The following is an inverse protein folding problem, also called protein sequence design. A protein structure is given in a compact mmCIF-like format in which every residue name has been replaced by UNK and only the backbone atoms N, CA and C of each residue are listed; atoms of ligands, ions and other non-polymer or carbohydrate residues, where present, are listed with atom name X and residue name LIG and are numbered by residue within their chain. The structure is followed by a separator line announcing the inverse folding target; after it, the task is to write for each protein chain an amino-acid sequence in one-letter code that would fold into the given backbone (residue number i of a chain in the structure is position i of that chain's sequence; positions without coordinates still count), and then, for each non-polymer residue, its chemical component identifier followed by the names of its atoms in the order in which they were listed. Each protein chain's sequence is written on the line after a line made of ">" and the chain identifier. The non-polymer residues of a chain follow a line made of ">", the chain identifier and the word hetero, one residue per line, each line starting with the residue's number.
data_IF_931313280038
#
_entry.id   IF_931313280038
#
_cell.length_a   1.000
_cell.length_b   1.000
_cell.length_c   1.000
_cell.angle_alpha   90.00
_cell.angle_beta   90.00
_cell.angle_gamma   90.00
#
_symmetry.space_group_name_H-M   'P 1'
#
loop_
_entity.id
_entity.type
_entity.pdbx_description
1 polymer ?
2 polymer ?
#
# COMPACT_ATOMS: atom_id res chain seq x y z
N UNK A 1 -3.67 13.84 14.61
CA UNK A 1 -2.79 13.88 13.41
C UNK A 1 -1.34 13.56 13.77
N UNK A 2 -0.89 14.13 14.88
CA UNK A 2 0.48 13.90 15.35
C UNK A 2 1.49 14.22 14.24
N UNK A 3 1.21 15.28 13.49
CA UNK A 3 2.09 15.69 12.40
C UNK A 3 2.19 14.60 11.34
N UNK A 4 3.10 13.67 11.54
CA UNK A 4 3.31 12.58 10.58
C UNK A 4 3.46 13.13 9.17
N UNK A 5 3.62 12.24 8.20
CA UNK A 5 3.77 12.66 6.81
C UNK A 5 2.60 12.17 5.97
N UNK A 6 2.46 10.85 5.88
CA UNK A 6 1.39 10.22 5.11
C UNK A 6 0.06 10.95 5.31
N UNK A 7 -0.26 11.86 4.39
CA UNK A 7 -1.51 12.61 4.45
C UNK A 7 -2.70 11.67 4.26
N UNK A 8 -3.89 12.26 4.17
CA UNK A 8 -5.11 11.48 3.97
C UNK A 8 -5.72 11.75 2.60
N UNK A 9 -6.26 10.72 1.97
CA UNK A 9 -6.87 10.85 0.66
C UNK A 9 -8.39 10.75 0.76
N UNK A 10 -8.87 9.77 1.52
CA UNK A 10 -10.30 9.56 1.69
C UNK A 10 -10.98 9.37 0.34
N UNK A 11 -10.22 8.91 -0.64
CA UNK A 11 -10.76 8.68 -1.98
C UNK A 11 -9.75 7.91 -2.84
N UNK A 12 -10.21 6.83 -3.45
CA UNK A 12 -9.36 6.01 -4.31
C UNK A 12 -8.65 6.86 -5.35
N UNK A 13 -7.65 6.28 -6.01
CA UNK A 13 -6.90 6.98 -7.03
C UNK A 13 -6.69 6.11 -8.27
N UNK A 14 -6.40 6.72 -9.42
CA UNK A 14 -6.18 5.99 -10.68
C UNK A 14 -4.96 5.08 -10.61
N UNK A 15 -5.11 3.96 -9.91
CA UNK A 15 -4.01 3.00 -9.77
C UNK A 15 -3.94 2.07 -10.98
N UNK A 16 -2.77 1.47 -11.19
CA UNK A 16 -2.57 0.55 -12.31
C UNK A 16 -2.81 -0.89 -11.87
N UNK A 17 -2.67 -1.15 -10.58
CA UNK A 17 -2.88 -2.48 -10.03
C UNK A 17 -4.04 -2.47 -9.04
N UNK A 18 -4.27 -3.60 -8.37
CA UNK A 18 -5.35 -3.69 -7.40
C UNK A 18 -5.16 -4.85 -6.44
N UNK A 19 -4.21 -4.69 -5.52
CA UNK A 19 -3.95 -5.69 -4.50
C UNK A 19 -4.39 -5.15 -3.13
N UNK A 20 -5.56 -5.57 -2.69
CA UNK A 20 -6.14 -5.09 -1.44
C UNK A 20 -5.62 -5.88 -0.23
N UNK A 21 -4.50 -5.43 0.34
CA UNK A 21 -3.91 -6.12 1.51
C UNK A 21 -4.64 -5.71 2.79
N UNK A 22 -5.47 -6.63 3.28
CA UNK A 22 -6.24 -6.40 4.49
C UNK A 22 -5.41 -5.75 5.59
N UNK B 1 25.22 -0.46 19.08
CA UNK B 1 25.32 -1.32 17.87
C UNK B 1 25.00 -2.77 18.19
N UNK B 2 25.75 -3.35 19.12
CA UNK B 2 25.54 -4.73 19.50
C UNK B 2 26.68 -5.63 19.07
N UNK B 3 27.27 -6.34 20.02
CA UNK B 3 28.37 -7.25 19.73
C UNK B 3 27.91 -8.70 19.75
N UNK B 4 27.42 -9.18 18.61
CA UNK B 4 26.95 -10.56 18.51
C UNK B 4 26.90 -11.01 17.05
N UNK B 5 27.82 -10.50 16.25
CA UNK B 5 27.88 -10.85 14.83
C UNK B 5 26.59 -10.45 14.12
N UNK B 6 26.28 -9.15 14.15
CA UNK B 6 25.08 -8.63 13.52
C UNK B 6 25.43 -7.61 12.43
N UNK B 7 25.14 -7.94 11.16
CA UNK B 7 25.43 -7.04 10.03
C UNK B 7 24.49 -5.83 9.99
N UNK B 8 24.83 -4.85 9.16
CA UNK B 8 24.03 -3.64 9.03
C UNK B 8 23.38 -3.54 7.65
N UNK B 9 23.95 -4.25 6.68
CA UNK B 9 23.43 -4.23 5.31
C UNK B 9 22.04 -4.84 5.26
N UNK B 10 21.05 -4.09 5.74
CA UNK B 10 19.67 -4.56 5.74
C UNK B 10 18.69 -3.39 5.89
N UNK B 11 18.83 -2.40 5.00
CA UNK B 11 17.96 -1.24 5.03
C UNK B 11 17.33 -1.01 3.65
N UNK B 12 16.00 -1.10 3.59
CA UNK B 12 15.29 -0.91 2.33
C UNK B 12 14.12 0.05 2.49
N UNK B 13 14.37 1.33 2.22
CA UNK B 13 13.32 2.34 2.29
C UNK B 13 13.13 3.00 0.93
N UNK B 14 12.25 4.00 0.87
CA UNK B 14 11.99 4.70 -0.38
C UNK B 14 11.52 6.12 -0.12
N UNK B 15 12.29 7.09 -0.59
CA UNK B 15 11.95 8.50 -0.42
C UNK B 15 10.59 8.81 -1.05
N UNK B 16 9.53 8.54 -0.31
CA UNK B 16 8.18 8.80 -0.79
C UNK B 16 7.68 10.17 -0.35
N UNK B 17 6.98 10.85 -1.24
CA UNK B 17 6.45 12.17 -0.94
C UNK B 17 5.05 12.05 -0.33
N UNK B 18 4.85 12.71 0.80
CA UNK B 18 3.54 12.70 1.45
C UNK B 18 2.62 13.70 0.77
N UNK B 19 1.68 13.19 -0.02
CA UNK B 19 0.77 14.06 -0.76
C UNK B 19 -0.60 14.13 -0.10
N UNK B 20 -1.34 15.20 -0.37
CA UNK B 20 -2.66 15.39 0.19
C UNK B 20 -3.74 14.93 -0.78
N UNK B 21 -5.00 15.20 -0.45
CA UNK B 21 -6.13 14.80 -1.29
C UNK B 21 -5.87 15.13 -2.76
N UNK B 22 -5.69 16.42 -3.05
CA UNK B 22 -5.43 16.86 -4.42
C UNK B 22 -4.21 16.17 -4.99
N UNK B 23 -3.11 16.21 -4.24
CA UNK B 23 -1.89 15.57 -4.69
C UNK B 23 -0.87 16.58 -5.19
N UNK B 24 -0.64 17.63 -4.39
CA UNK B 24 0.31 18.67 -4.76
C UNK B 24 1.56 18.59 -3.89
N UNK B 25 1.82 17.41 -3.34
CA UNK B 25 2.99 17.21 -2.48
C UNK B 25 2.95 18.12 -1.26
N UNK B 26 3.37 17.58 -0.12
CA UNK B 26 3.42 18.35 1.11
C UNK B 26 4.86 18.52 1.58
N UNK B 27 5.53 17.39 1.77
CA UNK B 27 6.92 17.42 2.20
C UNK B 27 7.73 16.32 1.53
N UNK B 28 8.10 15.30 2.31
CA UNK B 28 8.87 14.17 1.79
C UNK B 28 9.40 13.32 2.94
N UNK B 29 9.04 12.04 2.93
CA UNK B 29 9.50 11.14 3.99
C UNK B 29 10.12 9.88 3.43
N UNK B 30 10.82 9.14 4.28
CA UNK B 30 11.46 7.90 3.87
C UNK B 30 10.63 6.69 4.28
N UNK B 31 10.01 6.06 3.30
CA UNK B 31 9.20 4.86 3.55
C UNK B 31 10.11 3.68 3.82
N UNK B 32 9.92 3.05 4.98
CA UNK B 32 10.76 1.94 5.35
C UNK B 32 9.96 0.66 5.52
N UNK B 33 10.46 -0.40 4.93
CA UNK B 33 9.81 -1.70 4.99
C UNK B 33 10.70 -2.73 5.66
N UNK B 34 10.95 -2.52 6.95
CA UNK B 34 11.80 -3.42 7.72
C UNK B 34 11.33 -4.86 7.61
N UNK B 35 11.88 -5.72 8.46
CA UNK B 35 11.50 -7.13 8.47
C UNK B 35 10.10 -7.33 9.02
N UNK B 36 9.57 -6.31 9.70
CA UNK B 36 8.24 -6.40 10.29
C UNK B 36 7.70 -5.02 10.65
N UNK B 37 7.68 -4.10 9.69
CA UNK B 37 7.17 -2.75 9.97
C UNK B 37 7.27 -1.82 8.75
N UNK B 38 6.23 -1.01 8.54
CA UNK B 38 6.22 -0.02 7.47
C UNK B 38 6.51 1.36 8.07
N UNK B 39 7.74 1.55 8.55
CA UNK B 39 8.12 2.80 9.19
C UNK B 39 8.33 3.92 8.18
N UNK B 40 7.38 4.84 8.14
CA UNK B 40 7.43 5.95 7.21
C UNK B 40 8.04 7.19 7.87
N UNK B 41 9.37 7.29 7.81
CA UNK B 41 10.08 8.43 8.39
C UNK B 41 9.53 9.74 7.83
N UNK B 42 9.54 10.78 8.65
CA UNK B 42 9.05 12.08 8.23
C UNK B 42 9.42 13.17 9.24
N UNK B 43 9.79 14.34 8.73
CA UNK B 43 10.16 15.47 9.58
C UNK B 43 11.31 15.13 10.51
N UNK B 44 12.06 14.09 10.15
CA UNK B 44 13.20 13.66 10.96
C UNK B 44 12.81 13.53 12.44
N UNK B 45 11.54 13.28 12.68
CA UNK B 45 11.03 13.13 14.04
C UNK B 45 9.81 12.22 14.08
N UNK B 46 8.82 12.52 13.24
CA UNK B 46 7.60 11.73 13.18
C UNK B 46 7.82 10.46 12.36
N UNK B 47 7.45 9.32 12.92
CA UNK B 47 7.61 8.04 12.25
C UNK B 47 6.26 7.34 12.08
N UNK B 48 5.66 7.48 10.92
CA UNK B 48 4.39 6.82 10.62
C UNK B 48 4.65 5.36 10.31
N UNK B 49 4.84 4.56 11.35
CA UNK B 49 5.15 3.14 11.17
C UNK B 49 3.96 2.25 11.53
N UNK B 50 3.51 1.48 10.55
CA UNK B 50 2.41 0.54 10.77
C UNK B 50 2.98 -0.86 11.00
N UNK B 51 2.09 -1.84 11.11
CA UNK B 51 2.50 -3.22 11.34
C UNK B 51 2.57 -3.99 10.02
N UNK B 52 2.91 -3.28 8.95
CA UNK B 52 3.02 -3.90 7.63
C UNK B 52 1.66 -4.31 7.09
N UNK B 53 1.17 -5.45 7.55
CA UNK B 53 -0.10 -5.97 7.07
C UNK B 53 -1.28 -5.33 7.79
N UNK B 54 -1.00 -4.34 8.64
CA UNK B 54 -2.07 -3.63 9.33
C UNK B 54 -2.90 -2.79 8.35
N UNK B 55 -2.42 -2.70 7.11
CA UNK B 55 -3.09 -1.93 6.07
C UNK B 55 -4.51 -2.46 5.83
N UNK B 56 -5.02 -2.28 4.60
CA UNK B 56 -6.34 -2.75 4.23
C UNK B 56 -6.38 -3.04 2.75
N UNK B 57 -5.82 -2.13 1.97
CA UNK B 57 -5.71 -2.31 0.52
C UNK B 57 -4.62 -1.39 -0.02
N UNK B 58 -3.58 -1.98 -0.60
CA UNK B 58 -2.43 -1.21 -1.09
C UNK B 58 -2.24 -1.34 -2.60
N UNK B 59 -1.98 -0.21 -3.24
CA UNK B 59 -1.77 -0.20 -4.68
C UNK B 59 -0.67 0.76 -5.09
N UNK B 60 -0.48 0.93 -6.39
CA UNK B 60 0.55 1.85 -6.89
C UNK B 60 0.36 2.11 -8.38
N UNK B 61 0.70 3.33 -8.80
CA UNK B 61 0.57 3.72 -10.20
C UNK B 61 1.91 4.19 -10.77
N UNK B 62 2.57 3.32 -11.51
CA UNK B 62 3.86 3.66 -12.12
C UNK B 62 4.87 4.08 -11.05
N UNK B 63 4.84 5.35 -10.68
CA UNK B 63 5.76 5.89 -9.69
C UNK B 63 4.99 6.52 -8.52
N UNK B 64 3.88 5.89 -8.14
CA UNK B 64 3.06 6.41 -7.05
C UNK B 64 2.78 5.32 -6.02
N UNK B 65 3.21 5.55 -4.78
CA UNK B 65 2.99 4.62 -3.70
C UNK B 65 1.63 4.87 -3.03
N UNK B 66 0.69 3.96 -3.22
CA UNK B 66 -0.62 4.07 -2.61
C UNK B 66 -0.84 2.95 -1.60
N UNK B 67 -1.21 3.31 -0.38
CA UNK B 67 -1.44 2.33 0.66
C UNK B 67 -2.47 2.85 1.66
N UNK B 68 -3.44 2.00 2.00
CA UNK B 68 -4.51 2.38 2.91
C UNK B 68 -4.60 1.43 4.09
N UNK B 69 -4.58 2.00 5.29
CA UNK B 69 -4.65 1.21 6.52
C UNK B 69 -5.88 1.59 7.34
N UNK B 70 -6.55 0.60 7.90
CA UNK B 70 -7.73 0.85 8.70
C UNK B 70 -7.44 1.76 9.89
N UNK B 71 -8.49 2.11 10.63
CA UNK B 71 -8.35 2.98 11.78
C UNK B 71 -7.35 2.41 12.78
N UNK B 72 -6.40 3.25 13.20
CA UNK B 72 -5.38 2.81 14.15
C UNK B 72 -4.79 4.00 14.90
N UNK B 73 -3.94 4.77 14.22
CA UNK B 73 -3.30 5.92 14.83
C UNK B 73 -2.35 6.61 13.84
N UNK B 74 -1.36 7.33 14.38
CA UNK B 74 -0.38 8.04 13.54
C UNK B 74 -1.03 9.23 12.84
N UNK B 75 -1.62 8.97 11.68
CA UNK B 75 -2.27 10.02 10.90
C UNK B 75 -3.79 9.93 10.99
N UNK B 76 -4.30 8.70 10.95
CA UNK B 76 -5.73 8.49 11.03
C UNK B 76 -6.24 7.45 10.06
N UNK B 77 -7.55 7.43 9.84
CA UNK B 77 -8.16 6.47 8.94
C UNK B 77 -8.35 7.08 7.55
N UNK B 78 -8.12 6.28 6.52
CA UNK B 78 -8.28 6.75 5.16
C UNK B 78 -7.21 6.23 4.21
N UNK B 79 -7.26 6.68 2.97
CA UNK B 79 -6.30 6.28 1.95
C UNK B 79 -5.09 7.21 1.94
N UNK B 80 -3.94 6.66 1.57
CA UNK B 80 -2.72 7.44 1.52
C UNK B 80 -2.13 7.48 0.12
N UNK B 81 -1.63 8.65 -0.28
CA UNK B 81 -1.01 8.81 -1.59
C UNK B 81 0.44 9.24 -1.44
N UNK B 82 1.33 8.62 -2.21
CA UNK B 82 2.75 8.94 -2.14
C UNK B 82 3.36 9.00 -3.53
N UNK B 83 4.35 9.89 -3.70
CA UNK B 83 5.00 10.05 -5.00
C UNK B 83 6.49 9.71 -4.90
N UNK B 84 6.88 8.62 -5.54
CA UNK B 84 8.27 8.18 -5.53
C UNK B 84 8.66 7.53 -6.86
N UNK B 85 9.97 7.32 -7.04
CA UNK B 85 10.46 6.69 -8.26
C UNK B 85 10.70 5.20 -8.06
N UNK B 86 10.89 4.80 -6.81
CA UNK B 86 11.11 3.40 -6.48
C UNK B 86 9.81 2.71 -6.09
N UNK B 87 8.70 3.24 -6.60
CA UNK B 87 7.38 2.66 -6.32
C UNK B 87 7.38 1.16 -6.57
N UNK B 88 8.08 0.74 -7.61
CA UNK B 88 8.16 -0.67 -7.96
C UNK B 88 8.78 -1.46 -6.82
N UNK B 89 9.96 -1.05 -6.41
CA UNK B 89 10.67 -1.68 -5.30
C UNK B 89 9.74 -1.93 -4.12
N UNK B 90 9.23 -0.83 -3.55
CA UNK B 90 8.34 -0.92 -2.41
C UNK B 90 7.25 -1.97 -2.66
N UNK B 91 6.41 -1.74 -3.68
CA UNK B 91 5.36 -2.68 -4.02
C UNK B 91 5.89 -4.10 -4.13
N UNK B 92 6.68 -4.36 -5.18
CA UNK B 92 7.27 -5.68 -5.41
C UNK B 92 7.72 -6.32 -4.10
N UNK B 93 8.51 -5.58 -3.35
CA UNK B 93 8.99 -6.05 -2.06
C UNK B 93 7.81 -6.49 -1.21
N UNK B 94 6.95 -5.52 -0.86
CA UNK B 94 5.75 -5.79 -0.06
C UNK B 94 5.06 -7.09 -0.49
N UNK B 95 4.76 -7.19 -1.79
CA UNK B 95 4.12 -8.38 -2.33
C UNK B 95 4.85 -9.64 -1.87
N UNK B 96 6.17 -9.53 -1.79
CA UNK B 96 7.01 -10.63 -1.34
C UNK B 96 6.95 -10.77 0.18
N UNK B 97 7.01 -9.63 0.87
CA UNK B 97 6.97 -9.62 2.33
C UNK B 97 5.68 -10.26 2.85
N UNK B 98 4.65 -10.27 2.00
CA UNK B 98 3.36 -10.84 2.37
C UNK B 98 3.38 -12.36 2.24
N UNK B 99 3.99 -12.85 1.17
CA UNK B 99 4.09 -14.28 0.93
C UNK B 99 4.91 -14.96 2.01
N UNK B 100 5.80 -14.19 2.64
CA UNK B 100 6.66 -14.73 3.69
C UNK B 100 5.87 -14.98 4.97
N UNK B 101 4.84 -14.16 5.20
CA UNK B 101 4.02 -14.30 6.39
C UNK B 101 2.57 -14.64 6.03
N UNK B 102 2.38 -15.17 4.82
CA UNK B 102 1.04 -15.55 4.36
C UNK B 102 0.06 -14.40 4.55
N UNK B 103 0.57 -13.18 4.58
CA UNK B 103 -0.26 -12.00 4.76
C UNK B 103 -1.33 -11.91 3.67
N UNK B 104 -2.37 -11.12 3.92
CA UNK B 104 -3.47 -10.98 2.97
C UNK B 104 -3.20 -9.86 1.97
N UNK B 105 -3.28 -10.19 0.68
CA UNK B 105 -3.12 -9.22 -0.38
C UNK B 105 -4.05 -9.55 -1.53
N UNK B 106 -5.34 -9.67 -1.21
CA UNK B 106 -6.36 -10.00 -2.20
C UNK B 106 -6.16 -9.19 -3.49
N UNK B 107 -5.56 -9.83 -4.48
CA UNK B 107 -5.31 -9.19 -5.75
C UNK B 107 -6.48 -9.40 -6.69
N UNK B 108 -6.98 -8.32 -7.27
CA UNK B 108 -8.14 -8.39 -8.14
C UNK B 108 -7.72 -8.66 -9.59
N UNK B 109 -7.00 -7.72 -10.23
CA UNK B 109 -6.52 -7.91 -11.60
C UNK B 109 -5.50 -9.01 -11.70
N UNK B 110 -5.85 -10.04 -12.42
CA UNK B 110 -4.98 -11.19 -12.63
C UNK B 110 -5.22 -11.76 -14.02
N UNK B 111 -5.50 -10.85 -14.94
CA UNK B 111 -5.78 -11.19 -16.33
C UNK B 111 -6.65 -12.45 -16.44
N UNK B 112 -7.95 -12.24 -16.59
CA UNK B 112 -8.90 -13.35 -16.70
C UNK B 112 -9.21 -13.64 -18.17
N UNK B 113 -10.08 -14.62 -18.40
CA UNK B 113 -10.47 -15.00 -19.76
C UNK B 113 -11.94 -15.37 -19.82
N UNK B 114 -12.65 -14.77 -20.78
CA UNK B 114 -14.07 -15.04 -20.95
C UNK B 114 -14.86 -14.63 -19.70
N UNK B 115 -14.85 -15.50 -18.70
CA UNK B 115 -15.57 -15.23 -17.46
C UNK B 115 -15.41 -16.38 -16.47
N UNK B 116 -14.83 -16.09 -15.31
CA UNK B 116 -14.62 -17.10 -14.28
C UNK B 116 -15.86 -17.25 -13.40
N UNK B 117 -16.36 -16.12 -12.90
CA UNK B 117 -17.54 -16.13 -12.05
C UNK B 117 -18.82 -16.27 -12.87
N UNK B 118 -19.92 -16.58 -12.20
CA UNK B 118 -21.20 -16.74 -12.87
C UNK B 118 -22.28 -15.90 -12.18
N UNK B 119 -23.14 -15.28 -12.99
CA UNK B 119 -24.21 -14.45 -12.46
C UNK B 119 -25.56 -15.13 -12.63
N UNK B 120 -26.55 -14.68 -11.86
CA UNK B 120 -27.89 -15.25 -11.93
C UNK B 120 -28.61 -14.82 -13.19
N UNK B 121 -28.91 -15.77 -14.06
CA UNK B 121 -29.59 -15.47 -15.32
C UNK B 121 -30.10 -16.75 -15.98
N UNK B 122 -29.22 -17.74 -16.09
CA UNK B 122 -29.60 -19.02 -16.70
C UNK B 122 -30.27 -19.95 -15.70
N UNK B 123 -31.10 -20.89 -16.16
CA UNK B 123 -31.40 -21.08 -17.59
C UNK B 123 -32.31 -19.99 -18.14
N UNK B 124 -32.20 -19.74 -19.45
CA UNK B 124 -33.02 -18.73 -20.10
C UNK B 124 -34.36 -19.31 -20.51
N UNK B 125 -35.18 -18.49 -21.18
CA UNK B 125 -36.50 -18.92 -21.63
C UNK B 125 -36.99 -18.04 -22.78
N UNK B 126 -37.68 -18.65 -23.76
CA UNK B 126 -38.22 -17.92 -24.92
C UNK B 126 -39.41 -17.05 -24.56
N UNK B 127 -39.38 -15.79 -25.01
CA UNK B 127 -40.47 -14.86 -24.75
C UNK B 127 -41.61 -15.06 -25.74
N UNK B 128 -41.25 -15.40 -26.97
CA UNK B 128 -42.25 -15.62 -28.01
C UNK B 128 -42.97 -14.31 -28.36
N UNK B 129 -42.31 -13.45 -29.17
CA UNK B 129 -42.90 -12.16 -29.58
C UNK B 129 -43.98 -12.33 -30.63
#
# INVERSE_FOLDING_TARGET
>A
HSQMAVHKLAKSIPLRRQVTVS
>B
MGSDTVPDNHRNKFKVINVDDDGNELGSGIMELTDTELILYTRKRDSVKWHYLCLRRYGYDSNLFSFESGRRCQTGQGIFAFKCARAEELFNMLQEIMQNNSINVVEEPVVERNNHQTELEVPRTPRTP
#
